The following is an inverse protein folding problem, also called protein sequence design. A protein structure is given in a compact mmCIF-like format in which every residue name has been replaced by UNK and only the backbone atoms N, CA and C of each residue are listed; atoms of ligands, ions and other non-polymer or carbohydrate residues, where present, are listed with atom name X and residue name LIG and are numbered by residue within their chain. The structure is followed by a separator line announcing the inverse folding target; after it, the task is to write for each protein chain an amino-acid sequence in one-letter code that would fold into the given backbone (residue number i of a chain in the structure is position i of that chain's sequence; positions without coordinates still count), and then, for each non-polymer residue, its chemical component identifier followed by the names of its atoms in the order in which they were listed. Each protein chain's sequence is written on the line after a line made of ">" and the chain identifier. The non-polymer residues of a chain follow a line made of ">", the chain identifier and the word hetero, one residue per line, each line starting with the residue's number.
data_IF_334783660038
#
_entry.id   IF_334783660038
#
_cell.length_a   1.000
_cell.length_b   1.000
_cell.length_c   1.000
_cell.angle_alpha   90.00
_cell.angle_beta   90.00
_cell.angle_gamma   90.00
#
_symmetry.space_group_name_H-M   'P 1'
#
loop_
_entity.id
_entity.type
_entity.pdbx_description
1 polymer ?
#
# COMPACT_ATOMS: atom_id res chain seq x y z
N UNK A 1 -52.28 -10.58 -67.79
CA UNK A 1 -52.69 -10.20 -66.39
C UNK A 1 -51.82 -11.23 -65.31
N UNK A 2 -50.69 -9.89 -64.94
CA UNK A 2 -49.36 -10.81 -63.81
C UNK A 2 -50.10 -9.68 -62.83
N UNK A 3 -49.92 -10.63 -62.19
CA UNK A 3 -50.29 -9.81 -60.55
C UNK A 3 -48.57 -10.10 -59.79
N UNK A 4 -48.35 -8.67 -59.73
CA UNK A 4 -47.21 -8.17 -58.72
C UNK A 4 -47.71 -8.16 -57.26
N UNK A 5 -46.90 -9.45 -56.43
CA UNK A 5 -46.83 -9.40 -54.75
C UNK A 5 -46.00 -8.67 -54.98
N UNK A 6 -45.90 -7.55 -53.95
CA UNK A 6 -45.31 -6.64 -53.06
C UNK A 6 -45.07 -7.14 -51.79
N UNK A 7 -44.04 -7.93 -51.08
CA UNK A 7 -43.55 -8.28 -50.43
C UNK A 7 -42.54 -7.29 -49.65
N UNK A 8 -43.84 -6.84 -48.28
CA UNK A 8 -43.25 -6.18 -47.24
C UNK A 8 -42.87 -6.28 -46.52
N UNK A 9 -41.37 -6.26 -46.16
CA UNK A 9 -40.13 -6.62 -45.14
C UNK A 9 -40.74 -6.17 -44.18
N UNK A 10 -40.91 -6.22 -43.25
CA UNK A 10 -40.76 -5.58 -41.52
C UNK A 10 -39.58 -5.98 -41.28
N UNK A 11 -38.33 -4.92 -40.97
CA UNK A 11 -37.36 -5.42 -40.61
C UNK A 11 -37.54 -4.90 -38.64
N UNK A 12 -37.74 -5.79 -38.01
CA UNK A 12 -37.47 -5.62 -36.34
C UNK A 12 -36.17 -5.14 -36.01
N UNK A 13 -36.16 -4.44 -35.81
CA UNK A 13 -34.94 -3.55 -35.17
C UNK A 13 -35.11 -4.03 -33.58
N UNK A 14 -34.20 -4.70 -33.27
CA UNK A 14 -34.01 -5.63 -32.32
C UNK A 14 -32.96 -4.41 -31.01
N UNK A 15 -33.39 -3.55 -30.60
CA UNK A 15 -31.90 -3.05 -29.96
C UNK A 15 -31.49 -3.78 -29.02
N UNK A 16 -30.53 -4.28 -29.49
CA UNK A 16 -29.46 -5.15 -28.42
C UNK A 16 -29.03 -4.11 -27.45
N UNK A 17 -29.94 -4.15 -26.08
CA UNK A 17 -29.08 -3.02 -25.16
C UNK A 17 -28.16 -4.17 -24.67
N UNK A 18 -26.72 -3.92 -25.26
CA UNK A 18 -25.33 -4.34 -24.68
C UNK A 18 -25.53 -3.84 -23.16
N UNK A 19 -26.13 -5.04 -22.57
CA UNK A 19 -25.67 -5.44 -21.10
C UNK A 19 -23.94 -4.99 -21.43
N UNK A 20 -23.62 -3.94 -21.01
CA UNK A 20 -21.96 -3.76 -20.52
C UNK A 20 -22.04 -4.49 -19.39
N UNK A 21 -21.50 -5.83 -19.71
CA UNK A 21 -20.57 -6.78 -18.43
C UNK A 21 -19.88 -5.95 -18.35
N UNK A 22 -19.82 -5.68 -17.16
CA UNK A 22 -18.82 -4.84 -15.86
C UNK A 22 -18.12 -6.58 -15.64
N UNK A 23 -16.91 -6.65 -16.97
CA UNK A 23 -15.67 -7.61 -16.99
C UNK A 23 -14.73 -7.17 -15.58
N UNK A 24 -14.98 -8.07 -14.25
CA UNK A 24 -14.22 -7.41 -13.40
C UNK A 24 -12.83 -8.08 -14.15
N UNK A 25 -12.07 -6.82 -14.64
CA UNK A 25 -10.57 -7.16 -14.91
C UNK A 25 -10.03 -7.14 -13.89
N UNK A 26 -9.56 -8.38 -12.94
CA UNK A 26 -8.71 -8.37 -11.88
C UNK A 26 -6.95 -8.15 -12.22
N UNK A 27 -7.33 -7.68 -13.64
CA UNK A 27 -5.96 -7.37 -14.09
C UNK A 27 -5.37 -5.58 -14.48
N UNK A 28 -6.56 -5.08 -14.83
CA UNK A 28 -6.56 -3.74 -14.79
C UNK A 28 -6.21 -2.28 -14.12
N UNK A 29 -5.91 -1.35 -14.77
CA UNK A 29 -6.34 -0.28 -14.57
C UNK A 29 -7.40 0.51 -14.17
N UNK A 30 -7.63 0.85 -12.77
CA UNK A 30 -9.10 1.39 -12.25
C UNK A 30 -9.51 3.06 -12.62
N UNK A 31 -7.99 3.64 -13.34
CA UNK A 31 -8.19 4.82 -13.84
C UNK A 31 -6.38 5.59 -14.26
N UNK A 32 -6.74 6.73 -14.51
CA UNK A 32 -5.45 7.76 -14.40
C UNK A 32 -6.11 8.58 -13.79
N UNK A 33 -4.82 8.85 -13.11
CA UNK A 33 -4.05 10.24 -12.28
C UNK A 33 -3.21 11.10 -12.71
N UNK A 34 -2.94 12.48 -13.21
CA UNK A 34 -1.62 12.85 -13.87
C UNK A 34 -0.85 12.13 -14.57
N UNK A 35 -1.41 11.29 -15.61
CA UNK A 35 -1.12 10.50 -16.71
C UNK A 35 -0.69 9.07 -15.87
N UNK A 36 -0.76 8.74 -15.14
CA UNK A 36 0.07 7.62 -14.22
C UNK A 36 -1.40 7.10 -13.45
N UNK A 37 -1.29 5.50 -14.34
CA UNK A 37 -2.40 4.68 -13.85
C UNK A 37 -2.67 4.67 -12.33
N UNK A 38 -3.46 3.73 -11.79
CA UNK A 38 -4.14 3.45 -10.49
C UNK A 38 -4.86 1.87 -10.55
N UNK A 39 -4.81 1.76 -9.42
CA UNK A 39 -5.71 0.25 -9.19
C UNK A 39 -6.40 1.02 -7.36
N UNK A 40 -7.54 0.80 -7.52
CA UNK A 40 -7.82 0.83 -6.07
C UNK A 40 -8.26 -0.43 -5.53
N UNK A 41 -7.46 -0.83 -4.35
CA UNK A 41 -7.50 -1.69 -3.65
C UNK A 41 -8.33 -2.48 -2.56
N UNK A 42 -9.60 -1.29 -2.44
CA UNK A 42 -10.52 -1.37 -1.66
C UNK A 42 -10.25 -1.19 -0.27
N UNK A 43 -8.87 -0.83 -0.07
CA UNK A 43 -8.73 -0.34 1.20
C UNK A 43 -9.41 0.71 1.92
N UNK A 44 -9.16 1.23 3.03
CA UNK A 44 -10.40 1.95 4.12
C UNK A 44 -10.00 3.06 3.92
N UNK A 45 -8.56 3.48 3.78
CA UNK A 45 -7.89 5.05 3.72
C UNK A 45 -8.92 5.40 2.36
N UNK A 46 -8.85 4.49 1.12
CA UNK A 46 -9.11 5.07 0.24
C UNK A 46 -8.14 5.33 -0.64
N UNK A 47 -7.08 5.21 -0.24
CA UNK A 47 -5.46 5.31 -1.22
C UNK A 47 -5.40 4.15 -2.56
N UNK A 48 -5.61 4.95 -3.84
CA UNK A 48 -5.23 4.59 -4.85
C UNK A 48 -3.23 4.18 -4.63
N UNK A 49 -3.14 3.07 -5.89
CA UNK A 49 -1.87 2.45 -5.50
C UNK A 49 -1.67 2.26 -7.25
N UNK A 50 -0.39 3.11 -7.42
CA UNK A 50 -0.02 3.32 -8.83
C UNK A 50 -0.20 1.61 -9.27
N UNK A 51 -0.38 1.50 -10.73
CA UNK A 51 -0.03 0.01 -11.11
C UNK A 51 1.80 -0.15 -11.80
N UNK A 52 2.15 0.68 -11.62
CA UNK A 52 3.83 0.60 -11.73
C UNK A 52 4.78 1.29 -11.15
N UNK A 53 5.87 1.49 -11.07
CA UNK A 53 6.69 1.95 -10.44
C UNK A 53 7.27 3.18 -10.82
N UNK A 54 7.91 4.18 -9.83
CA UNK A 54 8.27 5.45 -10.66
C UNK A 54 9.32 4.93 -11.44
N UNK A 55 9.80 5.95 -12.24
CA UNK A 55 10.56 5.52 -13.65
C UNK A 55 10.03 4.47 -15.02
N UNK A 56 8.71 3.55 -14.16
CA UNK A 56 8.62 2.56 -15.24
C UNK A 56 7.30 3.15 -16.01
N UNK A 57 7.36 2.18 -17.02
CA UNK A 57 6.21 2.55 -17.87
C UNK A 57 5.06 1.56 -17.99
N UNK A 58 5.53 0.41 -17.08
CA UNK A 58 4.44 -1.08 -17.37
C UNK A 58 4.69 -1.45 -16.12
N UNK A 59 3.82 -2.17 -15.06
CA UNK A 59 4.01 -2.94 -13.94
C UNK A 59 5.17 -4.11 -14.02
N UNK A 60 5.37 -4.74 -14.86
CA UNK A 60 7.10 -5.37 -14.87
C UNK A 60 8.15 -4.97 -15.12
N UNK A 61 8.28 -3.47 -15.34
CA UNK A 61 9.50 -2.63 -15.25
C UNK A 61 10.02 -2.48 -13.94
N UNK A 62 11.19 -2.16 -13.85
CA UNK A 62 11.52 -2.23 -11.72
C UNK A 62 11.48 -0.48 -11.57
N UNK A 63 11.29 0.48 -12.92
CA UNK A 63 11.58 1.98 -12.65
C UNK A 63 12.85 1.91 -11.75
N UNK A 64 12.77 3.39 -11.22
CA UNK A 64 14.55 4.14 -10.98
C UNK A 64 14.62 3.67 -9.38
N UNK A 65 15.75 3.95 -8.92
CA UNK A 65 16.18 3.66 -7.55
C UNK A 65 16.18 4.98 -7.29
N UNK A 66 15.73 5.50 -5.83
CA UNK A 66 16.36 6.35 -4.95
C UNK A 66 16.38 5.92 -3.53
N UNK A 67 17.14 7.01 -3.37
CA UNK A 67 17.86 6.85 -2.13
C UNK A 67 16.68 8.20 -0.93
N UNK A 68 16.49 7.72 0.34
CA UNK A 68 14.79 8.13 0.63
C UNK A 68 15.61 9.48 1.45
N UNK A 69 14.50 10.38 0.57
CA UNK A 69 14.79 12.20 0.77
C UNK A 69 15.46 12.29 -0.32
N UNK A 70 15.78 11.87 -1.16
CA UNK A 70 16.12 12.02 -2.18
C UNK A 70 15.07 12.10 -3.70
N UNK A 71 15.16 13.30 -4.63
CA UNK A 71 14.34 12.78 -5.35
C UNK A 71 14.45 12.99 -7.05
N UNK A 72 15.73 13.00 -7.18
CA UNK A 72 16.38 12.35 -8.29
C UNK A 72 16.47 11.10 -8.31
N UNK A 73 16.97 9.81 -9.55
CA UNK A 73 17.48 8.88 -9.31
C UNK A 73 18.97 8.90 -9.32
N UNK A 74 19.54 7.94 -8.71
CA UNK A 74 20.97 7.30 -9.50
C UNK A 74 21.06 5.84 -9.09
N UNK A 75 22.72 5.89 -9.05
CA UNK A 75 23.15 5.11 -9.32
C UNK A 75 24.14 4.01 -8.13
N UNK A 76 24.73 5.25 -7.55
CA UNK A 76 26.01 5.51 -6.15
C UNK A 76 25.21 5.46 -5.43
N UNK A 77 25.18 4.64 -4.39
CA UNK A 77 24.41 4.73 -2.86
C UNK A 77 25.40 4.60 -1.31
N UNK A 78 26.80 5.20 -1.72
CA UNK A 78 26.96 5.34 -0.66
C UNK A 78 26.81 5.96 0.26
N UNK A 79 27.19 6.25 1.53
CA UNK A 79 26.72 7.25 2.70
C UNK A 79 27.60 8.69 2.31
N UNK A 80 28.61 8.75 1.64
CA UNK A 80 29.25 9.70 1.54
C UNK A 80 28.68 10.70 0.06
N UNK A 81 27.90 9.95 -0.84
CA UNK A 81 27.01 10.53 -1.46
C UNK A 81 25.12 10.81 -1.65
N UNK A 82 25.41 10.04 -0.41
CA UNK A 82 23.78 10.68 0.22
C UNK A 82 23.50 11.96 0.83
N UNK A 83 22.92 12.93 -0.07
CA UNK A 83 22.62 14.38 0.66
C UNK A 83 22.06 15.00 1.33
N UNK A 84 21.76 14.06 2.22
CA UNK A 84 21.57 14.45 4.05
C UNK A 84 22.72 13.88 5.01
N UNK A 85 23.48 13.04 4.21
CA UNK A 85 24.86 12.85 4.88
C UNK A 85 25.73 14.49 5.13
N UNK A 86 25.74 13.90 6.77
CA UNK A 86 26.83 15.47 7.28
C UNK A 86 28.16 15.05 7.53
N UNK A 87 28.39 13.55 8.32
CA UNK A 87 29.54 13.20 8.88
C UNK A 87 29.63 12.02 9.43
N UNK A 88 30.59 11.10 9.75
CA UNK A 88 30.43 10.14 10.00
C UNK A 88 30.97 10.53 11.97
N UNK A 89 30.00 9.86 13.11
CA UNK A 89 30.81 9.81 14.64
C UNK A 89 31.09 8.56 15.13
N UNK A 90 32.20 8.01 15.80
CA UNK A 90 32.65 7.19 16.52
C UNK A 90 32.20 7.61 18.01
N UNK A 91 31.24 6.62 18.32
CA UNK A 91 31.14 5.98 20.09
C UNK A 91 31.73 4.94 20.65
N UNK A 92 32.57 5.04 21.19
CA UNK A 92 33.65 3.69 21.96
C UNK A 92 32.48 2.81 22.46
N UNK A 93 31.10 2.72 22.49
CA UNK A 93 30.08 1.85 23.22
C UNK A 93 29.35 1.63 21.73
N UNK A 94 29.33 2.31 20.95
CA UNK A 94 28.37 2.32 20.42
C UNK A 94 28.97 2.09 18.63
N UNK A 95 29.86 2.32 18.45
CA UNK A 95 30.58 1.93 16.92
C UNK A 95 30.47 3.62 16.51
N UNK A 96 30.39 3.40 15.07
CA UNK A 96 30.60 4.18 14.40
C UNK A 96 28.83 4.39 13.41
N UNK A 97 28.88 5.22 13.33
CA UNK A 97 27.25 6.05 12.16
C UNK A 97 27.63 6.95 11.76
N UNK A 98 26.75 7.03 10.93
CA UNK A 98 25.93 7.72 9.78
C UNK A 98 25.34 9.14 10.44
N UNK A 99 25.82 10.07 10.67
CA UNK A 99 25.02 11.69 11.23
C UNK A 99 24.40 12.36 10.22
N UNK A 100 23.02 12.42 10.28
CA UNK A 100 21.82 13.03 9.06
C UNK A 100 21.83 14.30 9.13
N UNK A 101 20.93 15.52 8.08
CA UNK A 101 20.59 15.99 8.21
C UNK A 101 19.11 15.53 8.52
N UNK A 102 18.19 16.09 9.33
CA UNK A 102 16.76 15.95 9.91
C UNK A 102 15.86 16.55 8.82
N UNK A 103 15.35 15.46 8.37
CA UNK A 103 14.20 16.02 6.96
C UNK A 103 12.99 15.77 7.41
N UNK A 104 12.61 15.19 8.92
CA UNK A 104 11.27 14.66 8.94
C UNK A 104 11.69 13.14 9.45
N UNK A 105 10.72 13.36 10.36
CA UNK A 105 10.39 11.27 10.40
C UNK A 105 8.85 11.02 9.55
N UNK A 106 8.59 11.85 9.06
CA UNK A 106 7.47 11.28 7.58
C UNK A 106 7.60 12.50 6.43
N UNK A 107 7.80 12.35 4.97
CA UNK A 107 8.07 12.76 4.02
C UNK A 107 7.46 12.91 3.29
N UNK A 108 6.26 11.52 3.53
CA UNK A 108 5.03 11.69 2.37
C UNK A 108 4.58 12.81 2.21
N UNK A 109 4.26 13.13 0.60
CA UNK A 109 3.90 14.11 0.13
C UNK A 109 4.71 15.68 0.41
N UNK A 110 6.03 15.53 1.16
CA UNK A 110 6.88 16.86 1.56
C UNK A 110 7.63 17.15 0.21
N UNK A 111 8.33 18.17 0.41
CA UNK A 111 9.60 18.21 -0.71
C UNK A 111 10.56 17.80 -1.19
N UNK A 112 11.14 16.06 0.09
CA UNK A 112 11.79 15.26 -0.02
C UNK A 112 11.23 13.74 -0.58
N UNK A 113 9.76 14.28 -0.85
CA UNK A 113 8.95 12.50 -1.83
C UNK A 113 9.42 12.94 -3.61
N UNK A 114 10.04 11.53 -3.53
CA UNK A 114 10.73 11.53 -5.27
C UNK A 114 9.14 11.56 -5.95
N UNK A 115 8.62 10.35 -5.20
CA UNK A 115 7.27 10.43 -6.26
C UNK A 115 6.34 12.07 -6.19
N UNK A 116 6.22 12.39 -5.66
CA UNK A 116 5.58 13.78 -5.57
C UNK A 116 6.31 14.62 -6.64
N UNK A 117 7.81 14.39 -6.49
CA UNK A 117 8.41 15.31 -7.27
C UNK A 117 8.17 15.09 -9.08
N UNK A 118 7.97 13.61 -9.07
CA UNK A 118 8.49 13.30 -10.31
C UNK A 118 6.73 13.46 -11.05
N UNK A 119 5.76 12.97 -10.46
CA UNK A 119 4.78 12.72 -10.93
C UNK A 119 3.88 13.83 -10.70
N UNK A 120 3.95 14.62 -9.43
CA UNK A 120 2.99 15.59 -9.08
C UNK A 120 1.69 15.14 -8.82
N UNK A 121 0.61 15.61 -9.12
CA UNK A 121 -0.53 15.40 -8.95
C UNK A 121 -1.47 14.63 -7.70
N UNK A 122 -0.69 15.03 -6.86
CA UNK A 122 -1.31 14.34 -5.20
C UNK A 122 -0.64 12.82 -5.44
N UNK A 123 0.45 12.37 -6.26
CA UNK A 123 1.10 11.26 -6.18
C UNK A 123 2.30 11.51 -5.19
N UNK A 124 2.81 10.52 -3.94
CA UNK A 124 3.35 10.25 -3.04
C UNK A 124 3.88 9.26 -2.52
N UNK A 125 4.84 8.86 -1.85
CA UNK A 125 5.20 7.93 -0.72
C UNK A 125 4.54 7.58 0.11
N UNK A 126 3.86 5.95 0.02
CA UNK A 126 3.20 5.13 0.79
C UNK A 126 3.32 6.01 2.29
N UNK A 127 2.38 6.18 3.36
CA UNK A 127 2.54 6.65 4.75
C UNK A 127 2.73 5.23 5.34
N UNK A 128 2.72 5.54 7.01
CA UNK A 128 2.58 4.30 7.77
C UNK A 128 1.25 4.06 7.44
N UNK A 129 0.03 4.39 7.70
CA UNK A 129 -1.37 4.01 8.08
C UNK A 129 -1.22 3.06 7.01
N UNK A 130 -1.23 3.78 5.22
CA UNK A 130 -1.15 2.88 4.13
C UNK A 130 -0.36 1.54 3.49
N UNK A 131 0.64 1.73 4.49
CA UNK A 131 1.78 0.99 4.77
C UNK A 131 1.39 -0.52 5.42
N UNK A 132 0.77 -0.08 6.61
CA UNK A 132 -0.08 -1.03 7.75
C UNK A 132 -1.24 -1.40 6.91
N UNK A 133 -2.18 -0.78 6.18
CA UNK A 133 -3.20 -1.50 5.74
C UNK A 133 -2.90 -2.41 4.19
N UNK A 134 -1.66 -1.90 3.64
CA UNK A 134 -1.12 -3.09 2.78
C UNK A 134 -1.21 -4.23 3.24
N UNK A 135 -0.55 -4.26 3.88
CA UNK A 135 0.23 -5.69 4.74
C UNK A 135 -0.43 -6.23 5.92
N UNK A 136 -1.32 -5.44 5.86
CA UNK A 136 -2.47 -6.65 7.00
C UNK A 136 -4.13 -7.04 6.52
N UNK A 137 -4.44 -5.99 5.57
CA UNK A 137 -5.35 -6.34 4.68
C UNK A 137 -5.45 -6.96 3.28
N UNK A 138 -4.40 -6.95 2.53
CA UNK A 138 -4.08 -7.82 1.59
C UNK A 138 -3.50 -8.99 1.78
N UNK A 139 -3.64 -9.36 0.47
CA UNK A 139 -2.82 -10.80 0.15
C UNK A 139 -2.35 -11.33 -0.57
N UNK A 140 -1.17 -12.33 -0.93
CA UNK A 140 -0.70 -13.36 -2.24
C UNK A 140 -0.87 -14.32 -1.91
N UNK A 141 -0.57 -15.20 -3.53
CA UNK A 141 -0.50 -16.43 -3.64
C UNK A 141 1.08 -16.97 -3.07
N UNK A 142 1.83 -16.14 -3.42
CA UNK A 142 3.38 -15.87 -2.91
C UNK A 142 3.98 -15.44 -4.25
N UNK A 143 5.41 -16.14 -4.53
CA UNK A 143 6.24 -15.53 -5.72
C UNK A 143 5.79 -15.56 -7.14
N UNK A 144 4.67 -15.19 -8.05
CA UNK A 144 4.61 -15.62 -9.15
C UNK A 144 5.68 -14.99 -10.49
N UNK A 145 5.56 -15.53 -11.46
CA UNK A 145 6.06 -15.05 -13.27
C UNK A 145 5.03 -14.70 -13.59
N UNK A 146 5.01 -13.17 -14.41
CA UNK A 146 4.30 -12.07 -15.31
C UNK A 146 5.11 -11.56 -15.98
N UNK A 147 4.63 -12.04 -17.24
CA UNK A 147 5.21 -11.27 -18.51
C UNK A 147 6.92 -11.63 -18.54
N UNK A 148 7.44 -12.92 -17.67
CA UNK A 148 8.78 -13.24 -17.76
C UNK A 148 9.60 -12.11 -16.55
N UNK A 149 8.75 -11.70 -15.63
CA UNK A 149 9.18 -10.98 -14.38
C UNK A 149 9.08 -11.39 -13.11
N UNK A 150 9.90 -11.83 -12.06
CA UNK A 150 9.52 -12.60 -11.33
C UNK A 150 8.89 -11.57 -10.17
N UNK A 151 8.39 -11.49 -9.08
CA UNK A 151 7.64 -10.69 -8.53
C UNK A 151 6.60 -11.26 -7.61
N UNK A 152 5.58 -10.19 -6.88
CA UNK A 152 4.45 -10.92 -6.42
C UNK A 152 3.24 -9.75 -6.56
N UNK A 153 2.08 -11.08 -7.05
CA UNK A 153 0.89 -9.95 -6.76
C UNK A 153 -0.22 -10.00 -5.82
N UNK A 154 0.12 -8.60 -5.23
CA UNK A 154 -1.26 -8.59 -3.89
C UNK A 154 -2.06 -7.91 -4.44
N UNK A 155 -3.93 -8.89 -3.45
CA UNK A 155 -4.73 -8.76 -3.89
C UNK A 155 -5.23 -7.76 -2.59
N UNK A 156 -6.17 -7.02 -3.16
CA UNK A 156 -6.58 -6.02 -1.95
C UNK A 156 -8.54 -6.66 -1.43
N UNK A 157 -8.68 -6.15 -0.68
CA UNK A 157 -10.04 -7.02 -0.22
C UNK A 157 -11.38 -6.72 -1.09
N UNK A 158 -11.17 -6.54 -2.54
CA UNK A 158 -11.66 -6.00 -3.44
C UNK A 158 -11.87 -6.97 -4.18
N UNK A 159 -10.75 -7.82 -4.42
CA UNK A 159 -9.92 -8.83 -5.44
C UNK A 159 -9.29 -7.56 -6.65
N UNK A 160 -9.30 -6.90 -6.76
CA UNK A 160 -8.13 -5.98 -7.66
C UNK A 160 -6.99 -6.02 -6.82
N UNK A 161 -5.95 -6.07 -7.80
CA UNK A 161 -4.60 -6.11 -7.37
C UNK A 161 -3.71 -5.44 -8.22
N UNK A 162 -2.80 -5.31 -7.43
CA UNK A 162 -1.54 -4.79 -8.26
C UNK A 162 0.03 -6.13 -8.32
N UNK A 163 0.75 -5.80 -9.23
CA UNK A 163 1.97 -6.69 -8.91
C UNK A 163 3.55 -5.74 -9.10
N UNK A 164 3.95 -6.31 -8.16
CA UNK A 164 5.14 -5.80 -7.46
C UNK A 164 6.79 -6.62 -7.68
N UNK A 165 7.20 -6.09 -8.68
CA UNK A 165 8.34 -6.68 -9.52
C UNK A 165 9.56 -6.81 -8.65
N UNK A 166 10.10 -7.79 -8.60
CA UNK A 166 11.21 -8.19 -7.74
C UNK A 166 12.91 -7.44 -8.40
N UNK A 167 12.63 -6.50 -8.40
CA UNK A 167 13.34 -5.60 -8.74
C UNK A 167 15.41 -5.42 -8.44
N UNK A 168 15.16 -5.79 -7.14
CA UNK A 168 16.41 -5.75 -6.44
C UNK A 168 16.23 -4.14 -5.86
N UNK A 169 17.84 -4.09 -5.24
CA UNK A 169 17.90 -2.65 -4.47
C UNK A 169 19.11 -2.25 -4.41
N UNK A 170 19.62 -1.19 -4.56
CA UNK A 170 21.11 -0.84 -4.44
C UNK A 170 21.72 -0.49 -2.97
N UNK A 171 22.79 -1.47 -3.01
CA UNK A 171 23.79 -1.73 -1.56
C UNK A 171 25.08 -1.04 -2.08
N UNK A 172 25.03 -0.30 -0.70
CA UNK A 172 26.68 0.10 -0.47
C UNK A 172 27.43 -1.29 -0.35
N UNK A 173 28.71 -1.43 -0.88
CA UNK A 173 29.25 -2.37 -0.10
C UNK A 173 30.51 -2.39 -0.84
N UNK A 174 31.85 -2.15 0.05
CA UNK A 174 33.13 -1.72 0.10
C UNK A 174 33.21 -0.39 -0.67
N UNK A 175 33.61 -0.66 -2.01
CA UNK A 175 34.26 0.64 -2.73
C UNK A 175 33.04 0.79 -3.92
N UNK A 176 31.77 -0.34 -4.12
CA UNK A 176 30.95 0.25 -5.16
C UNK A 176 29.59 -0.57 -5.05
N UNK A 177 28.56 0.22 -5.65
CA UNK A 177 26.95 -0.27 -5.65
C UNK A 177 26.44 -1.90 -6.17
N UNK A 178 26.19 -2.33 -5.61
CA UNK A 178 25.65 -3.70 -6.13
C UNK A 178 24.03 -3.87 -5.79
N UNK A 179 23.62 -4.12 -7.04
CA UNK A 179 22.33 -4.34 -7.20
C UNK A 179 21.94 -5.69 -6.82
N UNK A 180 21.39 -6.03 -5.68
CA UNK A 180 20.58 -7.75 -5.64
C UNK A 180 19.11 -7.52 -6.11
N UNK A 181 19.16 -8.94 -6.51
CA UNK A 181 18.55 -8.96 -7.70
C UNK A 181 17.72 -10.06 -6.85
N UNK A 182 17.77 -10.54 -5.54
CA UNK A 182 17.08 -11.74 -5.05
C UNK A 182 15.73 -11.66 -4.56
N UNK A 183 15.62 -10.16 -4.19
CA UNK A 183 14.45 -9.61 -3.80
C UNK A 183 14.25 -7.82 -4.39
N UNK A 184 12.77 -7.68 -3.82
CA UNK A 184 12.67 -5.96 -4.29
C UNK A 184 12.57 -5.44 -2.95
N UNK A 185 12.62 -4.04 -3.02
CA UNK A 185 12.79 -3.31 -1.66
C UNK A 185 11.79 -2.18 -2.37
N UNK A 186 11.06 -1.56 -1.57
CA UNK A 186 10.00 -0.30 -1.76
C UNK A 186 9.69 0.64 -1.14
N UNK A 187 10.51 1.70 -1.29
CA UNK A 187 10.29 2.55 0.41
C UNK A 187 8.90 3.38 0.43
N UNK A 188 9.05 3.76 1.52
CA UNK A 188 7.95 4.27 2.34
C UNK A 188 8.26 5.70 2.79
N UNK A 189 7.18 6.62 2.96
CA UNK A 189 7.94 8.24 3.29
C UNK A 189 8.18 8.07 5.05
N UNK A 190 8.87 7.05 6.13
CA UNK A 190 8.25 6.91 6.70
C UNK A 190 10.00 6.68 7.58
N UNK A 191 10.73 7.29 8.61
CA UNK A 191 11.76 6.92 8.94
C UNK A 191 11.35 5.36 10.30
N UNK A 192 12.13 4.94 10.74
CA UNK A 192 12.41 3.66 11.68
C UNK A 192 12.85 4.67 13.06
N UNK A 193 12.27 4.70 13.59
CA UNK A 193 12.82 5.13 15.16
C UNK A 193 14.04 3.91 15.38
N UNK A 194 15.32 4.17 15.50
CA UNK A 194 16.61 3.50 16.07
C UNK A 194 17.33 3.78 17.25
N UNK A 195 17.52 3.42 18.05
CA UNK A 195 18.48 3.17 19.33
C UNK A 195 20.19 2.59 19.05
N UNK A 196 21.02 3.21 19.91
CA UNK A 196 22.41 2.70 19.46
C UNK A 196 22.63 1.67 21.01
N UNK A 197 23.28 0.98 20.58
CA UNK A 197 23.88 -0.42 21.58
C UNK A 197 23.68 0.40 23.34
N UNK A 198 23.64 1.30 23.63
CA UNK A 198 23.67 1.78 24.86
C UNK A 198 21.83 2.47 25.37
N UNK A 199 20.95 1.81 24.33
CA UNK A 199 19.55 2.89 24.34
C UNK A 199 19.29 3.89 24.34
N UNK A 200 20.57 4.76 23.72
CA UNK A 200 20.08 5.90 23.80
C UNK A 200 19.66 6.42 22.09
N UNK A 201 18.43 6.87 21.50
CA UNK A 201 17.57 7.66 20.37
C UNK A 201 18.93 7.88 19.67
N UNK A 202 19.20 7.35 18.29
CA UNK A 202 19.43 8.25 17.35
C UNK A 202 18.80 8.88 16.32
N UNK A 203 18.75 10.08 16.32
CA UNK A 203 17.93 11.11 15.84
C UNK A 203 19.05 11.84 14.92
N UNK A 204 18.66 12.52 13.21
CA UNK A 204 17.78 11.27 13.08
C UNK A 204 18.00 10.02 12.72
N UNK A 205 17.19 9.30 12.38
CA UNK A 205 17.73 7.39 12.17
C UNK A 205 18.29 7.54 11.13
N UNK A 206 18.97 6.65 11.00
CA UNK A 206 19.75 6.19 9.85
C UNK A 206 18.98 5.26 8.31
N UNK A 207 17.78 4.80 9.09
CA UNK A 207 16.91 3.67 8.49
C UNK A 207 16.00 4.11 8.17
N UNK A 208 15.07 3.92 7.35
CA UNK A 208 13.37 3.98 7.33
C UNK A 208 12.68 2.48 6.81
N UNK A 209 11.51 3.06 6.66
CA UNK A 209 10.36 1.82 6.60
C UNK A 209 10.21 1.49 5.10
N UNK A 210 10.34 0.25 4.38
CA UNK A 210 10.40 0.04 3.32
C UNK A 210 8.87 -1.63 3.78
N UNK A 211 8.58 -1.84 2.05
CA UNK A 211 7.73 -3.26 1.48
C UNK A 211 9.61 -4.21 1.25
N UNK A 212 9.48 -4.86 1.44
CA UNK A 212 10.09 -6.16 0.92
C UNK A 212 9.57 -7.33 0.42
N UNK A 213 9.44 -7.41 -0.98
CA UNK A 213 9.17 -8.48 -2.13
C UNK A 213 10.17 -9.21 -2.42
N UNK A 214 9.83 -10.80 -1.54
CA UNK A 214 10.83 -11.96 -1.83
C UNK A 214 10.41 -13.33 -2.04
N UNK A 215 10.91 -14.37 -2.04
CA UNK A 215 10.09 -15.81 -2.39
C UNK A 215 9.36 -16.07 -1.43
N UNK A 216 9.09 -15.51 -0.20
CA UNK A 216 8.04 -15.73 0.69
C UNK A 216 6.94 -14.44 0.46
N UNK A 217 6.95 -13.98 -0.34
CA UNK A 217 5.53 -12.94 -0.12
C UNK A 217 6.24 -11.63 -0.35
N UNK A 218 5.13 -10.87 0.39
CA UNK A 218 5.38 -9.12 0.91
C UNK A 218 5.35 -9.14 1.94
N UNK A 219 6.32 -8.20 3.06
CA UNK A 219 6.27 -8.03 4.13
C UNK A 219 6.75 -6.70 4.02
N UNK A 220 6.94 -5.77 5.64
CA UNK A 220 7.37 -4.93 6.51
C UNK A 220 8.93 -4.92 6.50
N UNK A 221 9.76 -4.19 5.96
CA UNK A 221 10.98 -3.97 6.15
C UNK A 221 11.64 -2.91 6.55
N UNK A 222 12.68 -2.80 6.63
CA UNK A 222 13.63 -1.17 6.90
C UNK A 222 14.92 -1.30 6.20
N UNK A 223 15.59 -0.40 5.67
CA UNK A 223 16.29 -0.12 4.93
C UNK A 223 16.94 1.13 5.29
N UNK A 224 18.47 1.07 5.10
CA UNK A 224 19.38 2.24 5.75
C UNK A 224 19.35 3.54 4.76
N UNK A 225 18.88 4.61 4.92
CA UNK A 225 18.34 5.67 3.70
C UNK A 225 19.20 6.12 2.75
N UNK A 226 20.66 5.71 2.89
CA UNK A 226 21.50 6.10 1.69
C UNK A 226 20.91 4.93 0.56
N UNK A 227 20.48 3.70 1.21
CA UNK A 227 20.36 2.66 0.14
C UNK A 227 19.20 3.03 -1.08
N UNK A 228 19.49 2.57 -2.08
CA UNK A 228 18.30 2.64 -3.45
C UNK A 228 17.53 1.72 -3.31
N UNK A 229 16.19 2.16 -3.19
CA UNK A 229 14.98 1.40 -3.37
C UNK A 229 13.98 1.95 -4.40
N UNK A 230 13.10 1.06 -5.03
CA UNK A 230 12.15 1.23 -5.86
C UNK A 230 10.95 2.42 -4.89
N UNK A 231 10.47 3.23 -5.71
CA UNK A 231 8.83 3.51 -5.57
C UNK A 231 7.61 2.88 -5.99
N UNK A 232 6.41 2.44 -5.67
CA UNK A 232 5.49 2.00 -5.67
C UNK A 232 4.70 3.50 -5.20
N UNK A 233 3.89 4.35 -6.05
CA UNK A 233 3.24 5.61 -5.50
C UNK A 233 1.82 5.45 -4.98
N UNK A 234 1.51 5.97 -4.45
CA UNK A 234 0.20 6.17 -3.85
C UNK A 234 -0.43 7.60 -4.21
N UNK A 235 -1.73 7.55 -4.22
CA UNK A 235 -2.62 9.22 -3.68
C UNK A 235 -3.98 9.14 -3.56
N UNK A 236 -4.03 9.36 -2.46
CA UNK A 236 -5.61 9.64 -2.09
C UNK A 236 -6.51 11.10 -2.54
N UNK A 237 -7.45 10.72 -3.25
CA UNK A 237 -8.16 11.77 -4.13
C UNK A 237 -8.65 12.78 -3.16
N UNK A 238 -8.88 12.28 -1.74
CA UNK A 238 -9.44 13.38 -0.83
C UNK A 238 -8.72 14.61 0.02
N UNK A 239 -7.10 13.55 -0.28
CA UNK A 239 -5.89 15.03 0.00
C UNK A 239 -5.35 15.88 -1.17
N UNK A 240 -5.91 15.63 -2.51
CA UNK A 240 -5.18 16.37 -3.57
C UNK A 240 -5.79 16.86 -3.68
N UNK A 241 -7.13 17.37 -3.13
CA UNK A 241 -8.02 18.25 -3.50
C UNK A 241 -8.54 18.13 -5.05
N UNK A 242 -8.81 16.64 -5.81
CA UNK A 242 -9.08 16.23 -7.07
C UNK A 242 -10.86 16.11 -6.28
N UNK A 243 -11.26 17.06 -6.31
CA UNK A 243 -12.76 16.94 -5.20
C UNK A 243 -13.84 16.45 -6.05
N UNK A 244 -13.60 15.84 -7.23
CA UNK A 244 -15.01 15.14 -8.45
C UNK A 244 -15.01 13.90 -8.24
N UNK A 245 -14.71 12.81 -7.13
CA UNK A 245 -15.08 11.64 -7.46
C UNK A 245 -14.92 10.97 -6.30
N UNK A 246 -16.28 10.76 -5.60
CA UNK A 246 -16.49 10.15 -4.14
C UNK A 246 -16.91 10.87 -3.22
N UNK A 247 -17.77 11.80 -2.76
CA UNK A 247 -18.66 11.94 -1.65
C UNK A 247 -18.63 10.06 -1.11
N UNK A 248 -17.69 9.62 0.31
CA UNK A 248 -18.64 8.83 1.21
C UNK A 248 -18.07 9.35 2.23
N UNK A 249 -18.73 9.14 3.50
CA UNK A 249 -18.13 9.77 4.71
C UNK A 249 -17.06 8.30 5.24
N UNK A 250 -16.55 8.87 6.21
CA UNK A 250 -15.36 8.06 6.09
C UNK A 250 -16.07 6.51 7.62
N UNK A 251 -16.33 5.47 6.52
CA UNK A 251 -17.27 4.62 7.13
C UNK A 251 -16.15 3.75 8.34
N UNK A 252 -16.29 3.77 9.41
CA UNK A 252 -15.29 2.54 9.71
C UNK A 252 -15.55 1.35 9.20
N UNK A 253 -14.48 0.30 9.25
CA UNK A 253 -14.60 -0.76 8.30
C UNK A 253 -14.38 -1.87 9.08
N UNK A 254 -14.78 -3.22 9.53
CA UNK A 254 -13.96 -3.82 10.57
C UNK A 254 -13.88 -5.23 9.66
N UNK A 255 -12.45 -5.84 10.19
CA UNK A 255 -12.07 -6.84 9.21
C UNK A 255 -11.50 -7.99 9.69
N UNK A 256 -11.84 -8.90 9.43
CA UNK A 256 -11.55 -10.23 10.32
C UNK A 256 -10.14 -11.15 9.69
N UNK A 257 -9.20 -11.11 10.31
CA UNK A 257 -7.87 -12.21 9.64
C UNK A 257 -7.22 -12.55 10.59
N UNK A 258 -6.89 -13.48 10.58
CA UNK A 258 -5.90 -14.92 11.26
C UNK A 258 -6.30 -14.58 13.01
N UNK A 259 -7.72 -14.51 13.45
CA UNK A 259 -8.19 -14.07 14.59
C UNK A 259 -8.09 -12.78 15.61
N UNK A 260 -8.06 -12.10 14.35
CA UNK A 260 -8.22 -10.47 15.12
C UNK A 260 -9.27 -10.06 14.31
N UNK A 261 -9.55 -9.35 15.25
CA UNK A 261 -10.94 -7.94 14.02
C UNK A 261 -9.75 -6.80 14.32
N UNK A 262 -9.78 -6.29 13.01
CA UNK A 262 -9.22 -4.97 12.90
C UNK A 262 -9.97 -3.72 12.53
N UNK A 263 -10.20 -2.38 13.27
CA UNK A 263 -10.89 -1.68 12.84
C UNK A 263 -10.40 -0.87 12.45
N UNK A 264 -10.99 -0.21 11.00
CA UNK A 264 -10.35 0.67 9.72
C UNK A 264 -10.67 1.94 9.59
N UNK A 265 -10.47 3.00 9.32
CA UNK A 265 -10.90 4.34 9.47
C UNK A 265 -10.90 4.93 10.76
N UNK A 266 -10.58 4.41 11.72
CA UNK A 266 -10.09 5.13 13.47
C UNK A 266 -9.42 4.12 13.84
N UNK A 267 -8.65 4.99 14.88
CA UNK A 267 -7.43 4.68 15.59
C UNK A 267 -7.90 4.73 17.06
N UNK A 268 -8.90 4.66 17.37
CA UNK A 268 -9.78 5.22 18.49
C UNK A 268 -9.80 3.75 19.46
N UNK A 269 -9.69 3.75 20.44
CA UNK A 269 -10.27 2.78 21.73
C UNK A 269 -11.55 2.32 21.88
N UNK A 270 -11.79 1.33 21.87
CA UNK A 270 -13.07 1.12 22.00
C UNK A 270 -13.56 -0.17 22.37
N UNK A 271 -14.87 -0.89 22.46
CA UNK A 271 -15.29 -2.14 22.15
C UNK A 271 -15.80 -2.72 21.25
N UNK A 272 -15.73 -3.86 20.65
CA UNK A 272 -16.04 -4.87 20.22
C UNK A 272 -17.07 -5.84 21.18
N UNK A 273 -18.07 -6.13 20.03
CA UNK A 273 -19.33 -7.26 20.56
C UNK A 273 -19.20 -7.68 19.30
N UNK A 274 -19.28 -9.51 19.42
CA UNK A 274 -19.88 -10.58 18.55
C UNK A 274 -20.85 -10.99 18.66
N UNK A 275 -21.89 -11.35 17.87
CA UNK A 275 -23.42 -11.44 17.99
C UNK A 275 -23.10 -12.77 16.98
N UNK A 276 -24.16 -13.86 17.30
CA UNK A 276 -24.53 -15.10 16.59
C UNK A 276 -25.79 -14.49 15.96
N UNK A 277 -26.53 -15.04 14.96
CA UNK A 277 -26.87 -14.83 13.83
C UNK A 277 -28.16 -14.83 14.72
N UNK A 278 -28.66 -15.29 16.04
CA UNK A 278 -30.08 -15.11 16.76
C UNK A 278 -29.74 -13.60 17.54
N UNK A 279 -28.85 -12.80 17.42
CA UNK A 279 -28.87 -11.81 18.26
C UNK A 279 -27.98 -11.78 19.70
N UNK A 280 -27.98 -13.03 19.84
CA UNK A 280 -26.85 -13.65 21.10
C UNK A 280 -25.93 -12.96 21.09
N UNK A 281 -25.10 -12.19 21.95
CA UNK A 281 -23.69 -11.76 22.48
C UNK A 281 -22.95 -12.63 22.56
N UNK A 282 -21.65 -13.35 21.65
CA UNK A 282 -21.13 -14.77 21.92
C UNK A 282 -19.71 -14.11 22.68
N UNK A 283 -18.93 -12.79 22.46
CA UNK A 283 -17.80 -12.36 22.49
C UNK A 283 -18.30 -10.79 22.70
N UNK A 284 -17.07 -9.93 24.14
CA UNK A 284 -17.30 -8.63 23.80
C UNK A 284 -15.66 -8.35 24.59
N UNK A 285 -15.10 -7.52 23.74
CA UNK A 285 -13.78 -7.35 24.03
C UNK A 285 -13.15 -5.51 23.88
N UNK A 286 -11.94 -5.42 24.39
CA UNK A 286 -11.41 -3.98 24.02
C UNK A 286 -10.51 -3.78 22.82
N UNK A 287 -10.93 -3.00 21.96
CA UNK A 287 -9.88 -2.04 21.08
C UNK A 287 -8.55 -1.54 21.72
N UNK A 288 -7.34 -2.19 21.30
CA UNK A 288 -6.50 -1.51 21.07
C UNK A 288 -5.28 -1.65 20.57
N UNK A 289 -5.34 -0.22 19.84
CA UNK A 289 -4.50 0.65 18.56
C UNK A 289 -5.04 0.16 17.45
N UNK A 290 -6.37 -0.18 17.77
CA UNK A 290 -7.46 -0.36 16.28
C UNK A 290 -7.71 -2.06 16.16
N UNK A 291 -7.22 -2.76 17.07
CA UNK A 291 -6.93 -4.21 17.09
C UNK A 291 -7.53 -4.97 18.37
N UNK A 292 -8.73 -6.13 17.72
CA UNK A 292 -9.50 -6.98 19.00
C UNK A 292 -8.83 -8.33 18.82
N UNK A 293 -8.16 -8.85 19.71
CA UNK A 293 -8.04 -10.23 19.61
C UNK A 293 -9.27 -10.95 19.55
N UNK A 294 -9.83 -12.02 18.74
CA UNK A 294 -10.63 -12.65 19.12
C UNK A 294 -9.97 -14.25 19.78
N UNK A 295 -11.20 -14.74 20.93
CA UNK A 295 -10.75 -16.29 20.96
C UNK A 295 -11.58 -17.32 19.56
N UNK A 296 -11.23 -18.70 19.58
CA UNK A 296 -11.63 -19.55 18.59
C UNK A 296 -13.30 -19.58 18.51
N UNK A 297 -13.52 -19.20 17.50
CA UNK A 297 -14.64 -19.71 17.06
C UNK A 297 -15.41 -20.47 16.00
N UNK A 298 -16.47 -20.77 16.11
CA UNK A 298 -16.34 -21.64 15.01
C UNK A 298 -16.76 -21.18 13.79
N UNK A 299 -16.28 -21.75 12.36
CA UNK A 299 -16.63 -21.13 11.03
C UNK A 299 -17.87 -20.62 10.84
N UNK A 300 -18.38 -19.61 10.37
CA UNK A 300 -19.74 -19.38 10.31
C UNK A 300 -19.76 -17.46 10.12
N UNK A 301 -21.21 -17.28 9.98
CA UNK A 301 -21.66 -15.59 9.80
C UNK A 301 -21.91 -15.24 11.12
N UNK A 302 -20.87 -13.64 11.39
CA UNK A 302 -21.38 -13.38 12.67
C UNK A 302 -21.42 -12.08 12.42
N UNK A 303 -22.28 -11.05 13.05
CA UNK A 303 -22.34 -9.55 13.78
C UNK A 303 -21.80 -9.29 14.51
N UNK A 304 -20.22 -8.69 13.74
CA UNK A 304 -19.74 -7.58 14.78
C UNK A 304 -20.12 -5.98 15.20
N UNK A 305 -20.14 -5.54 15.90
CA UNK A 305 -20.22 -4.16 16.68
C UNK A 305 -19.49 -3.76 17.11
N UNK A 306 -19.01 -2.79 16.73
CA UNK A 306 -17.42 -1.77 17.05
C UNK A 306 -18.39 -0.52 17.63
N UNK A 307 -18.14 -0.36 18.95
CA UNK A 307 -18.19 1.09 19.81
C UNK A 307 -17.37 1.39 20.15
N UNK A 308 -16.96 3.00 19.68
CA UNK A 308 -15.66 4.00 19.81
C UNK A 308 -16.13 4.31 21.77
N UNK A 309 -15.09 5.39 21.86
CA UNK A 309 -15.25 5.94 23.48
C UNK A 309 -16.00 7.01 23.14
N UNK A 310 -16.65 7.59 22.54
CA UNK A 310 -17.58 8.67 21.68
C UNK A 310 -19.30 8.30 22.09
N UNK A 311 -19.31 7.23 22.20
CA UNK A 311 -20.24 6.01 21.88
C UNK A 311 -21.06 5.93 20.30
N UNK A 312 -19.92 6.16 19.41
CA UNK A 312 -20.50 6.23 17.90
C UNK A 312 -20.04 4.16 17.82
N UNK A 313 -21.42 3.56 17.06
CA UNK A 313 -21.26 2.53 17.01
C UNK A 313 -20.94 1.80 15.41
N UNK A 314 -20.17 1.04 14.75
CA UNK A 314 -20.49 0.83 13.70
C UNK A 314 -20.91 -1.04 13.86
N UNK A 315 -21.54 -1.39 12.92
CA UNK A 315 -22.08 -2.77 12.58
C UNK A 315 -21.93 -3.66 11.31
N UNK A 316 -21.39 -4.30 11.26
CA UNK A 316 -20.55 -4.83 9.95
C UNK A 316 -21.12 -6.69 10.23
N UNK A 317 -21.54 -6.94 8.85
CA UNK A 317 -21.24 -8.44 8.91
C UNK A 317 -20.27 -9.19 8.63
N UNK A 318 -19.56 -9.84 9.25
CA UNK A 318 -18.57 -11.11 8.93
C UNK A 318 -18.64 -12.34 9.14
N UNK A 319 -17.44 -13.01 7.97
CA UNK A 319 -17.38 -14.55 7.75
C UNK A 319 -15.94 -14.96 8.76
N UNK A 320 -16.22 -15.57 10.26
CA UNK A 320 -15.25 -16.00 10.65
C UNK A 320 -14.73 -17.70 10.36
#
# INVERSE_FOLDING_TARGET
>A
MKYFFTLLMFTLATNCFADSQLSSNSDGADGVIGGHEYVDLGLPSGTLWATYNVGATSPYEKGDYFAWGEVEPREDFSWENYKFFERYEVDPNNGEWAVLENIGNDISGTEYDAARYQWGNGWRLPNEQERYELRMLCWCNGPTIENGVKGVRIHGPNEHSIFLPVCGFGLWYGQETIFDKTDGAYWTGVEEPQCGYNGRPIEPSMIARALLVDTSGFTGATSMKAQGLNIRAVVNPKESGIDNVISETEKIRLVYRNGYIHIMGCHSEGIISVFDLSGRIVYSGSVIDGICQLPEFVSGIYIVSYTDNKNSTTTQKITI
#
